data_IF_873876712590
#
_entry.id   IF_873876712590
#
_cell.length_a   1.000
_cell.length_b   1.000
_cell.length_c   1.000
_cell.angle_alpha   90.00
_cell.angle_beta   90.00
_cell.angle_gamma   90.00
#
_symmetry.space_group_name_H-M   'P 1'
#
loop_
_entity.id
_entity.type
_entity.pdbx_description
1 polymer ?
#
# COMPACT_ATOMS: atom_id res chain seq x y z
N UNK A 1 1.71 -10.53 -2.36
CA UNK A 1 2.09 -10.05 -0.97
C UNK A 1 3.79 -10.23 -0.85
N UNK A 2 4.29 -11.13 -1.53
CA UNK A 2 5.75 -11.78 -1.55
C UNK A 2 6.89 -10.48 -1.49
N UNK A 3 6.50 -9.80 -2.76
CA UNK A 3 6.97 -8.68 -2.86
C UNK A 3 7.02 -7.47 -1.94
N UNK A 4 5.99 -7.26 -1.32
CA UNK A 4 5.30 -6.49 -0.07
C UNK A 4 6.49 -6.94 1.10
N UNK A 5 6.24 -7.66 1.73
CA UNK A 5 7.52 -8.70 2.65
C UNK A 5 9.22 -8.67 2.16
N UNK A 6 9.71 -9.30 1.18
CA UNK A 6 10.74 -8.30 0.47
C UNK A 6 11.43 -6.72 0.74
N UNK A 7 10.46 -6.56 0.31
CA UNK A 7 10.87 -4.96 0.05
C UNK A 7 10.80 -4.15 1.93
N UNK A 8 10.17 -4.94 2.36
CA UNK A 8 10.26 -4.32 4.33
C UNK A 8 11.61 -5.45 4.55
N UNK A 9 11.91 -6.19 4.72
CA UNK A 9 13.18 -7.00 4.93
C UNK A 9 14.01 -6.25 3.98
N UNK A 10 14.95 -5.74 3.10
CA UNK A 10 15.63 -5.23 2.26
C UNK A 10 16.43 -3.70 2.96
N UNK A 11 14.70 -2.67 3.18
CA UNK A 11 14.43 -1.73 3.51
C UNK A 11 14.31 -1.21 4.73
N UNK A 12 15.29 -1.58 6.24
CA UNK A 12 14.86 -1.42 7.37
C UNK A 12 15.01 0.18 7.93
N UNK A 13 16.24 0.52 7.50
CA UNK A 13 16.69 1.82 7.79
C UNK A 13 15.76 2.87 6.92
N UNK A 14 15.25 2.82 5.84
CA UNK A 14 14.91 3.74 5.06
C UNK A 14 13.64 2.88 4.45
N UNK A 15 12.48 2.35 4.96
CA UNK A 15 11.55 1.35 4.12
C UNK A 15 10.43 2.72 3.24
N UNK A 16 10.41 2.29 1.91
CA UNK A 16 10.00 3.05 1.15
C UNK A 16 8.38 3.12 1.31
N UNK A 17 7.56 4.08 1.02
CA UNK A 17 6.49 4.04 0.99
C UNK A 17 5.19 2.90 0.03
N UNK A 18 4.81 1.97 0.41
CA UNK A 18 3.92 1.22 -0.52
C UNK A 18 2.76 1.15 -0.08
N UNK A 19 1.91 1.41 -0.83
CA UNK A 19 0.26 1.82 -1.41
C UNK A 19 -0.12 0.13 -2.01
N UNK A 20 -0.93 -0.80 -1.83
CA UNK A 20 -1.38 -1.68 -2.14
C UNK A 20 -2.59 -1.33 -3.59
N UNK A 21 -2.85 -2.17 -4.30
CA UNK A 21 -3.50 -1.75 -5.37
C UNK A 21 -4.45 -3.02 -5.36
N UNK A 22 -5.81 -2.72 -4.81
CA UNK A 22 -6.65 -4.55 -4.83
C UNK A 22 -8.06 -4.15 -5.78
N UNK A 23 -8.57 -4.89 -6.11
CA UNK A 23 -10.30 -5.23 -6.08
C UNK A 23 -10.93 -5.41 -5.32
N UNK A 24 -12.66 -5.29 -5.29
CA UNK A 24 -13.21 -5.84 -4.91
C UNK A 24 -13.42 -7.28 -4.45
N UNK A 25 -13.69 -7.54 -3.33
CA UNK A 25 -14.11 -9.09 -2.77
C UNK A 25 -12.74 -9.66 -2.36
N UNK A 26 -11.29 -8.62 -1.92
CA UNK A 26 -10.15 -8.93 -1.82
C UNK A 26 -9.38 -8.51 -0.14
N UNK A 27 -10.66 -8.78 0.58
CA UNK A 27 -10.58 -8.17 2.10
C UNK A 27 -9.80 -9.15 2.54
N UNK A 28 -9.25 -10.39 2.19
CA UNK A 28 -7.94 -11.00 3.16
C UNK A 28 -7.01 -10.80 2.58
N UNK A 29 -6.62 -10.08 1.40
CA UNK A 29 -5.14 -10.02 0.37
C UNK A 29 -4.91 -8.68 1.06
N UNK A 30 -5.97 -7.76 1.78
CA UNK A 30 -6.06 -6.41 2.30
C UNK A 30 -5.62 -6.57 3.54
N UNK A 31 -6.45 -7.14 4.42
CA UNK A 31 -5.50 -7.57 5.77
C UNK A 31 -4.25 -7.95 5.89
N UNK A 32 -4.08 -8.94 4.90
CA UNK A 32 -2.30 -9.61 5.37
C UNK A 32 -1.62 -8.52 4.73
N UNK A 33 -1.86 -7.50 3.88
CA UNK A 33 -0.86 -6.19 3.14
C UNK A 33 -0.96 -5.39 4.29
N UNK A 34 -1.65 -5.07 5.19
CA UNK A 34 -1.61 -4.31 6.07
C UNK A 34 -1.01 -4.68 7.14
N UNK A 35 -1.05 -6.32 7.91
CA UNK A 35 -0.46 -6.62 8.58
C UNK A 35 1.26 -6.64 8.24
N UNK A 36 1.54 -7.15 6.89
CA UNK A 36 2.94 -7.09 6.50
C UNK A 36 3.42 -5.73 6.42
N UNK A 37 2.84 -4.55 6.75
CA UNK A 37 3.14 -3.32 6.82
C UNK A 37 3.01 -2.49 5.13
N UNK A 38 2.07 -2.84 4.75
CA UNK A 38 1.73 -1.82 3.82
C UNK A 38 1.07 -0.70 4.29
N UNK A 39 1.44 0.74 3.68
CA UNK A 39 1.34 2.10 4.33
C UNK A 39 -0.32 2.09 4.47
N UNK A 40 -0.65 1.73 2.72
CA UNK A 40 -1.96 2.26 2.32
C UNK A 40 -2.42 1.51 1.62
N UNK A 41 -3.76 1.59 0.60
CA UNK A 41 -4.48 0.82 -0.11
C UNK A 41 -5.14 2.04 -1.36
N UNK A 42 -5.02 1.50 -2.55
CA UNK A 42 -6.01 1.92 -3.38
C UNK A 42 -6.92 0.49 -4.07
N UNK A 43 -8.26 0.93 -4.11
CA UNK A 43 -9.09 0.30 -4.90
C UNK A 43 -9.30 0.07 -6.32
N UNK A 44 -9.29 -0.67 -7.12
CA UNK A 44 -9.40 -0.71 -8.54
C UNK A 44 -11.33 -0.41 -8.73
N UNK A 45 -11.48 0.11 -9.70
CA UNK A 45 -10.76 1.02 -10.75
C UNK A 45 -10.23 2.76 -9.84
N UNK A 46 -8.88 2.53 -10.09
CA UNK A 46 -7.75 3.59 -9.23
C UNK A 46 -8.44 4.99 -9.28
N UNK A 47 -9.15 5.32 -8.48
CA UNK A 47 -9.46 7.05 -8.51
C UNK A 47 -8.72 7.74 -8.11
N UNK A 48 -8.46 8.69 -9.43
CA UNK A 48 -6.97 9.60 -9.44
C UNK A 48 -7.06 10.57 -7.77
N UNK A 49 -8.35 11.55 -7.94
CA UNK A 49 -8.53 12.35 -6.84
C UNK A 49 -8.24 11.31 -5.85
N UNK A 50 -8.71 10.63 -5.18
CA UNK A 50 -8.30 10.10 -4.37
C UNK A 50 -6.97 9.82 -3.97
N UNK A 51 -5.91 9.33 -4.83
CA UNK A 51 -4.58 9.27 -4.90
C UNK A 51 -3.90 10.12 -4.63
N UNK A 52 -4.23 11.34 -5.37
CA UNK A 52 -4.01 12.72 -5.36
C UNK A 52 -3.86 13.06 -4.05
N UNK A 53 -5.02 12.74 -3.46
CA UNK A 53 -5.20 13.35 -1.60
C UNK A 53 -4.51 12.91 -0.56
N UNK A 54 -4.21 11.35 -1.09
CA UNK A 54 -3.23 10.62 -0.01
C UNK A 54 -1.73 11.14 -0.44
N UNK A 55 -1.86 11.59 -1.85
CA UNK A 55 -0.14 11.75 -1.65
C UNK A 55 0.25 13.33 -1.40
N UNK A 56 -0.66 14.39 -1.33
CA UNK A 56 -0.56 15.31 -0.27
C UNK A 56 -0.02 14.82 0.96
N UNK A 57 -0.74 13.75 2.12
CA UNK A 57 -0.52 13.56 3.03
C UNK A 57 1.06 13.02 3.58
N UNK A 58 1.28 12.41 2.48
CA UNK A 58 2.74 11.60 2.45
C UNK A 58 3.95 12.37 2.21
N UNK A 59 3.85 13.44 1.09
CA UNK A 59 4.79 14.46 0.87
C UNK A 59 5.23 15.92 1.52
N UNK A 60 4.54 15.63 2.35
CA UNK A 60 4.80 17.01 3.35
C UNK A 60 5.74 16.81 4.56
#
# INVERSE_FOLDING_TARGET
LELLKEIRHEHLSAPPYVMMVTAYGDQENFNQAMQNGANDFLTKPVDFNNLKEKLKTYTT
#
